data_IF_236720224503
#
_entry.id   IF_236720224503
#
_cell.length_a   1.000
_cell.length_b   1.000
_cell.length_c   1.000
_cell.angle_alpha   90.00
_cell.angle_beta   90.00
_cell.angle_gamma   90.00
#
_symmetry.space_group_name_H-M   'P 1'
#
loop_
_entity.id
_entity.type
_entity.pdbx_description
1 polymer ?
#
# COMPACT_ATOMS: atom_id res chain seq x y z
N UNK A 1 -8.02 4.94 27.52
CA UNK A 1 -6.69 3.58 26.60
C UNK A 1 -7.58 3.13 25.53
N UNK A 2 -6.41 3.21 24.58
CA UNK A 2 -7.17 2.32 23.42
C UNK A 2 -7.44 0.78 23.43
N UNK A 3 -8.60 0.10 23.04
CA UNK A 3 -9.29 -1.04 23.40
C UNK A 3 -8.44 -2.21 22.84
N UNK A 4 -7.38 -1.93 21.69
CA UNK A 4 -6.15 -3.09 21.34
C UNK A 4 -5.26 -2.58 22.04
N UNK A 5 -4.87 -2.04 22.89
CA UNK A 5 -3.27 -1.52 23.47
C UNK A 5 -2.39 -1.04 22.35
N UNK A 6 -2.97 -0.46 20.83
CA UNK A 6 -1.99 0.35 20.46
C UNK A 6 -1.95 1.69 20.14
N UNK A 7 -1.15 2.24 20.15
CA UNK A 7 -0.61 3.38 20.07
C UNK A 7 -0.80 4.19 18.69
N UNK A 8 -1.54 5.06 18.83
CA UNK A 8 -2.11 5.50 17.47
C UNK A 8 -1.30 6.63 17.22
N UNK A 9 -0.40 6.93 16.31
CA UNK A 9 0.25 8.09 16.12
C UNK A 9 -0.26 9.00 14.39
N UNK A 10 -0.31 10.21 14.85
CA UNK A 10 -0.71 10.70 13.48
C UNK A 10 0.74 11.96 12.84
N UNK A 11 1.00 11.44 11.55
CA UNK A 11 1.98 12.00 11.22
C UNK A 11 1.67 14.09 10.78
N UNK A 12 2.32 14.48 11.69
CA UNK A 12 2.31 16.51 11.57
C UNK A 12 1.82 16.60 10.33
N UNK A 13 1.27 17.91 10.39
CA UNK A 13 0.86 18.88 9.20
C UNK A 13 2.75 19.19 8.32
N UNK A 14 2.64 19.27 6.78
CA UNK A 14 3.56 18.90 6.09
C UNK A 14 5.09 18.42 6.65
N UNK A 15 4.57 17.07 6.90
CA UNK A 15 5.95 15.94 7.36
C UNK A 15 5.21 14.83 6.29
N UNK A 16 5.98 15.09 4.86
CA UNK A 16 6.12 13.95 3.74
C UNK A 16 6.19 12.31 4.55
N UNK A 17 7.16 12.70 5.18
CA UNK A 17 8.01 11.33 5.83
C UNK A 17 7.28 10.80 6.44
N UNK A 18 6.36 11.13 7.30
CA UNK A 18 5.27 10.05 8.05
C UNK A 18 4.67 8.95 7.47
N UNK A 19 4.39 9.22 6.37
CA UNK A 19 3.55 7.94 5.67
C UNK A 19 4.25 8.02 4.09
N UNK A 20 5.59 8.18 4.14
CA UNK A 20 6.29 8.03 3.02
C UNK A 20 5.77 6.39 2.22
N UNK A 21 6.39 5.30 3.19
CA UNK A 21 6.02 4.09 3.24
C UNK A 21 4.76 3.26 2.98
N UNK A 22 3.51 4.28 3.38
CA UNK A 22 2.46 3.98 2.73
C UNK A 22 1.95 4.59 1.12
N UNK A 23 2.80 5.53 1.04
CA UNK A 23 2.77 6.37 -0.45
C UNK A 23 3.58 5.15 -1.33
N UNK A 24 4.59 4.91 -1.11
CA UNK A 24 5.48 3.53 -1.21
C UNK A 24 4.52 2.61 -1.89
N UNK A 25 4.27 2.30 -0.76
CA UNK A 25 3.22 0.69 -1.15
C UNK A 25 2.01 1.23 -2.31
N UNK A 26 1.34 2.24 -1.83
CA UNK A 26 0.32 2.54 -2.87
C UNK A 26 0.87 2.74 -4.07
N UNK A 27 2.04 3.56 -4.34
CA UNK A 27 2.35 3.62 -5.93
C UNK A 27 2.93 2.69 -6.35
N UNK A 28 3.32 1.23 -5.80
CA UNK A 28 3.12 0.23 -5.90
C UNK A 28 2.71 -0.75 -6.73
N UNK A 29 1.68 -0.78 -5.95
CA UNK A 29 0.37 -1.26 -6.56
C UNK A 29 -0.41 -0.51 -8.07
N UNK A 30 0.03 0.84 -7.79
CA UNK A 30 -0.61 1.67 -9.04
C UNK A 30 0.27 1.39 -10.02
N UNK A 31 1.69 0.98 -10.45
CA UNK A 31 2.58 1.13 -11.04
C UNK A 31 2.50 -0.19 -11.55
N UNK A 32 2.78 -1.49 -10.90
CA UNK A 32 2.72 -2.86 -11.37
C UNK A 32 1.69 -3.50 -11.37
N UNK A 33 0.39 -2.95 -11.06
CA UNK A 33 -1.37 -3.93 -11.32
C UNK A 33 -1.88 -2.88 -11.63
N UNK A 34 -2.34 -2.01 -11.45
CA UNK A 34 -3.45 -0.58 -11.49
C UNK A 34 -3.28 -0.25 -12.86
N UNK A 35 -1.78 0.56 -13.38
CA UNK A 35 -1.69 0.94 -15.01
C UNK A 35 -1.19 -0.18 -15.64
N UNK A 36 -0.91 -0.92 -15.45
CA UNK A 36 -0.71 -2.55 -16.58
C UNK A 36 -1.86 -2.84 -16.85
N UNK A 37 -3.29 -2.41 -16.62
CA UNK A 37 -4.75 -3.61 -16.57
C UNK A 37 -5.71 -2.82 -16.71
N UNK A 38 -6.34 -3.13 -18.09
CA UNK A 38 -7.88 -2.39 -18.34
C UNK A 38 -8.85 -3.66 -17.28
N UNK A 39 -9.63 -3.20 -16.29
CA UNK A 39 -10.60 -3.82 -15.58
C UNK A 39 -12.17 -3.61 -15.99
N UNK A 40 -12.63 -4.60 -16.22
CA UNK A 40 -14.17 -4.29 -16.81
C UNK A 40 -14.82 -4.07 -15.48
N UNK A 41 -14.53 -4.08 -14.17
CA UNK A 41 -15.41 -3.99 -13.32
C UNK A 41 -14.52 -3.92 -11.81
N UNK A 42 -14.99 -3.18 -10.96
CA UNK A 42 -13.97 -2.89 -9.73
C UNK A 42 -13.90 -4.27 -8.60
N UNK A 43 -14.83 -5.26 -8.62
CA UNK A 43 -14.09 -6.26 -7.99
C UNK A 43 -13.58 -7.10 -8.67
N UNK A 44 -13.24 -6.44 -9.70
CA UNK A 44 -12.36 -7.52 -10.93
C UNK A 44 -10.99 -6.99 -10.49
N UNK A 45 -10.73 -5.91 -9.97
CA UNK A 45 -9.31 -4.85 -10.03
C UNK A 45 -9.18 -5.71 -8.37
N UNK A 46 -10.71 -5.31 -7.27
CA UNK A 46 -10.05 -5.70 -5.86
C UNK A 46 -9.48 -7.11 -5.84
N UNK A 47 -9.75 -8.32 -6.76
CA UNK A 47 -9.54 -9.25 -6.65
C UNK A 47 -8.17 -9.63 -6.92
N UNK A 48 -7.82 -8.79 -7.91
CA UNK A 48 -6.23 -9.00 -8.55
C UNK A 48 -5.74 -8.27 -7.46
N UNK A 49 -5.62 -7.27 -6.69
CA UNK A 49 -5.27 -6.59 -5.61
C UNK A 49 -4.69 -7.53 -4.35
N UNK A 50 -6.22 -8.50 -4.13
CA UNK A 50 -5.79 -9.36 -3.10
C UNK A 50 -5.31 -10.45 -3.60
N UNK A 51 -5.13 -11.33 -5.06
CA UNK A 51 -4.29 -11.74 -5.43
C UNK A 51 -2.85 -11.66 -5.68
N UNK A 52 -2.91 -10.43 -5.61
CA UNK A 52 -1.35 -9.24 -5.79
C UNK A 52 -0.22 -9.91 -4.71
N UNK A 53 0.19 -10.90 -4.09
CA UNK A 53 0.96 -11.47 -2.81
C UNK A 53 2.40 -11.01 -3.20
N UNK A 54 2.83 -10.49 -4.40
CA UNK A 54 4.39 -10.75 -4.88
C UNK A 54 5.20 -8.88 -5.08
N UNK A 55 3.94 -8.43 -5.10
CA UNK A 55 4.09 -6.64 -6.03
C UNK A 55 4.50 -5.79 -4.34
N UNK A 56 3.99 -5.94 -3.28
CA UNK A 56 4.45 -5.78 -1.93
C UNK A 56 5.34 -6.06 -1.12
N UNK A 57 5.57 -7.55 -1.24
CA UNK A 57 6.40 -8.16 -0.13
C UNK A 57 7.65 -8.28 -0.94
N UNK A 58 7.98 -8.55 -1.85
CA UNK A 58 9.55 -7.81 -2.48
C UNK A 58 10.27 -6.81 -2.72
N UNK A 59 9.50 -5.31 -1.97
CA UNK A 59 9.93 -4.15 -1.63
C UNK A 59 10.51 -4.33 0.00
N UNK A 60 10.19 -5.05 0.65
CA UNK A 60 11.04 -5.54 2.00
C UNK A 60 12.05 -6.27 2.34
N UNK A 61 12.05 -6.80 0.93
CA UNK A 61 13.29 -8.03 1.08
C UNK A 61 14.32 -7.49 0.58
N UNK A 62 14.24 -5.80 -0.25
CA UNK A 62 15.43 -5.41 -1.36
C UNK A 62 15.73 -4.31 0.07
N UNK A 63 15.81 -3.69 1.02
CA UNK A 63 16.15 -2.65 1.56
C UNK A 63 17.22 -3.63 2.22
N UNK A 64 18.62 -2.91 2.27
CA UNK A 64 19.74 -3.11 2.47
C UNK A 64 19.84 -3.07 4.11
#
# INVERSE_FOLDING_TARGET
>A
MALLGIKQIFTPYDNPKGNAETERVIRTIKEELIWLNEFGSLEEARENIRKGKKCCIDLYKLKP
#
